data_IF_751639608978
#
_entry.id   IF_751639608978
#
_cell.length_a   1.000
_cell.length_b   1.000
_cell.length_c   1.000
_cell.angle_alpha   90.00
_cell.angle_beta   90.00
_cell.angle_gamma   90.00
#
_symmetry.space_group_name_H-M   'P 1'
#
loop_
_entity.id
_entity.type
_entity.pdbx_description
1 polymer ?
#
# COMPACT_ATOMS: atom_id res chain seq x y z
N UNK A 1 2.65 21.13 10.36
CA UNK A 1 2.64 19.53 9.30
C UNK A 1 1.08 19.24 8.97
N UNK A 2 0.84 19.81 7.70
CA UNK A 2 -0.53 19.74 7.30
C UNK A 2 -0.42 17.82 6.91
N UNK A 3 -1.68 17.79 7.60
CA UNK A 3 -2.34 16.50 7.41
C UNK A 3 -2.89 16.70 5.92
N UNK A 4 -2.15 15.54 4.86
CA UNK A 4 -2.83 15.50 3.63
C UNK A 4 -3.65 14.51 3.89
N UNK A 5 -5.25 15.21 4.13
CA UNK A 5 -6.13 14.21 4.00
C UNK A 5 -6.47 13.42 2.73
N UNK A 6 -6.02 12.05 2.07
CA UNK A 6 -6.02 11.75 1.24
C UNK A 6 -7.44 11.37 1.47
N UNK A 7 -8.16 11.46 0.13
CA UNK A 7 -9.84 11.41 0.18
C UNK A 7 -9.25 10.53 -1.06
N UNK A 8 -10.13 9.11 -0.99
CA UNK A 8 -10.75 8.32 -2.35
C UNK A 8 -11.09 8.65 -3.84
N UNK A 9 -10.10 8.90 -4.72
CA UNK A 9 -10.93 9.22 -5.55
C UNK A 9 -10.52 8.28 -6.70
N UNK A 10 -11.32 7.59 -7.54
CA UNK A 10 -11.60 6.83 -8.53
C UNK A 10 -10.23 7.10 -9.58
N UNK A 11 -9.85 7.90 -10.11
CA UNK A 11 -8.95 8.31 -11.20
C UNK A 11 -7.53 8.29 -10.63
N UNK A 12 -7.36 8.51 -9.38
CA UNK A 12 -5.45 8.06 -8.71
C UNK A 12 -5.81 6.44 -7.94
N UNK A 13 -6.24 5.40 -8.75
CA UNK A 13 -6.32 4.60 -7.90
C UNK A 13 -5.58 3.59 -9.15
N UNK A 14 -4.22 2.82 -8.98
CA UNK A 14 -3.59 2.32 -9.76
C UNK A 14 -4.19 0.96 -9.72
N UNK A 15 -4.25 0.30 -8.27
CA UNK A 15 -4.98 -1.16 -8.35
C UNK A 15 -5.69 -0.91 -7.25
N UNK A 16 -6.69 -2.18 -7.00
CA UNK A 16 -7.25 -2.40 -5.70
C UNK A 16 -7.48 -3.87 -5.17
N UNK A 17 -7.92 -3.96 -3.77
CA UNK A 17 -8.49 -5.01 -4.06
C UNK A 17 -9.50 -4.89 -2.88
N UNK A 18 -10.56 -5.30 -3.03
CA UNK A 18 -11.76 -5.14 -1.94
C UNK A 18 -11.73 -6.48 -0.91
N UNK A 19 -12.06 -6.24 0.24
CA UNK A 19 -12.45 -7.18 1.01
C UNK A 19 -13.74 -6.79 1.54
N UNK A 20 -14.04 -7.48 2.97
CA UNK A 20 -15.88 -7.44 3.01
C UNK A 20 -16.13 -6.28 3.82
N UNK A 21 -15.07 -5.70 4.56
CA UNK A 21 -15.50 -4.17 4.93
C UNK A 21 -14.53 -3.31 4.94
N UNK A 22 -13.27 -3.09 4.05
CA UNK A 22 -12.26 -2.46 3.40
C UNK A 22 -11.69 -2.72 2.20
N UNK A 23 -11.36 -1.55 1.81
CA UNK A 23 -10.61 -1.63 0.59
C UNK A 23 -9.09 -1.30 0.71
N UNK A 24 -8.35 -1.64 -0.08
CA UNK A 24 -7.12 -1.61 -0.48
C UNK A 24 -6.66 -1.42 -1.21
N UNK A 25 -5.97 0.50 -1.53
CA UNK A 25 -5.60 0.56 -2.93
C UNK A 25 -4.25 1.46 -2.64
N UNK A 26 -3.56 0.75 -4.18
CA UNK A 26 -1.98 1.57 -4.49
C UNK A 26 -2.80 2.72 -5.40
N UNK A 27 -2.50 3.64 -4.83
CA UNK A 27 -2.92 5.43 -5.10
C UNK A 27 -1.76 5.47 -5.66
N UNK A 28 -1.94 6.49 -6.86
CA UNK A 28 -0.71 7.42 -7.60
C UNK A 28 -0.61 8.57 -7.18
N UNK A 29 0.89 8.26 -6.62
CA UNK A 29 1.13 9.30 -5.63
C UNK A 29 1.01 10.67 -6.59
N UNK A 30 0.80 11.99 -5.44
CA UNK A 30 1.21 13.28 -5.72
C UNK A 30 1.64 14.06 -5.31
N UNK A 31 2.80 14.57 -6.26
CA UNK A 31 4.08 15.64 -5.66
C UNK A 31 4.73 15.07 -4.20
N UNK A 32 5.78 14.16 -4.59
CA UNK A 32 7.09 14.13 -4.08
C UNK A 32 6.85 12.90 -2.95
N UNK A 33 5.48 12.23 -2.41
CA UNK A 33 5.06 11.59 -1.47
C UNK A 33 4.70 10.01 -2.44
N UNK A 34 5.40 9.03 -3.02
CA UNK A 34 4.72 8.47 -3.71
C UNK A 34 5.51 7.17 -3.17
N UNK A 35 6.44 7.18 -2.28
CA UNK A 35 6.70 5.97 -2.13
C UNK A 35 5.97 4.96 -0.89
N UNK A 36 5.11 5.69 -0.30
CA UNK A 36 4.29 5.03 0.40
C UNK A 36 2.62 5.04 0.25
N UNK A 37 2.59 5.04 -0.91
CA UNK A 37 1.06 5.39 -1.43
C UNK A 37 -0.12 4.21 -1.31
N UNK A 38 0.28 3.17 -0.57
CA UNK A 38 -0.89 2.45 -0.26
C UNK A 38 -1.70 3.06 0.83
N UNK A 39 -3.48 2.79 1.06
CA UNK A 39 -3.97 3.38 1.72
C UNK A 39 -5.52 1.90 1.53
N UNK A 40 -5.13 1.82 3.27
CA UNK A 40 -7.14 1.09 3.42
C UNK A 40 -7.75 1.91 3.58
N UNK A 41 -9.00 1.61 3.19
CA UNK A 41 -10.17 2.90 3.28
C UNK A 41 -11.58 1.65 4.03
N UNK A 42 -12.53 2.18 5.04
CA UNK A 42 -13.88 1.64 5.26
C UNK A 42 -14.17 1.50 4.38
N UNK A 43 -15.36 0.93 4.41
CA UNK A 43 -16.90 1.07 3.46
C UNK A 43 -17.64 2.56 3.21
N UNK A 44 -17.11 3.47 3.96
CA UNK A 44 -17.57 4.53 4.18
C UNK A 44 -16.60 5.52 3.22
N UNK A 45 -15.18 4.85 2.80
CA UNK A 45 -14.15 5.25 2.11
C UNK A 45 -13.29 6.09 2.72
N UNK A 46 -13.49 6.22 4.46
CA UNK A 46 -12.27 6.81 4.83
C UNK A 46 -10.81 6.32 5.38
N UNK A 47 -9.99 6.91 5.29
CA UNK A 47 -9.13 6.59 5.67
C UNK A 47 -8.49 5.68 6.81
N UNK A 48 -8.36 4.25 7.00
CA UNK A 48 -8.20 3.83 7.94
C UNK A 48 -6.38 3.51 8.62
N UNK A 49 -5.99 3.37 7.56
CA UNK A 49 -4.82 3.42 7.47
C UNK A 49 -3.74 3.65 6.04
N UNK A 50 -2.75 4.57 6.41
CA UNK A 50 -1.56 4.16 5.29
C UNK A 50 -0.61 3.53 5.49
N UNK A 51 -0.20 2.55 4.58
CA UNK A 51 1.54 1.47 4.43
C UNK A 51 2.27 2.20 5.40
N UNK A 52 3.18 1.74 6.30
CA UNK A 52 4.00 2.15 7.03
C UNK A 52 5.22 1.58 6.03
N UNK A 53 6.28 2.53 6.43
CA UNK A 53 8.03 2.63 5.58
C UNK A 53 8.35 1.07 6.29
N UNK A 54 8.45 1.01 5.23
CA UNK A 54 9.34 -0.65 4.84
C UNK A 54 10.81 -0.04 5.87
N UNK A 55 10.61 -1.50 6.89
CA UNK A 55 12.04 -1.66 7.84
C UNK A 55 13.24 -1.94 6.80
N UNK A 56 14.51 -1.09 7.31
CA UNK A 56 15.97 -1.25 6.35
C UNK A 56 16.32 -2.62 6.50
N UNK A 57 16.21 -3.74 7.26
CA UNK A 57 16.11 -4.75 7.70
C UNK A 57 15.42 -6.08 6.96
N UNK A 58 14.32 -5.41 6.19
CA UNK A 58 13.40 -6.09 5.23
C UNK A 58 13.55 -5.22 4.09
N UNK A 59 13.44 -4.19 3.81
CA UNK A 59 13.85 -3.63 2.00
C UNK A 59 14.76 -3.18 2.15
N UNK A 60 15.99 -3.21 2.77
CA UNK A 60 17.01 -1.91 2.33
C UNK A 60 16.46 -0.53 2.76
N UNK A 61 17.60 0.06 1.46
CA UNK A 61 17.30 1.57 1.72
C UNK A 61 17.06 1.84 1.10
N UNK A 62 16.51 1.57 -0.67
CA UNK A 62 16.02 1.96 -1.42
C UNK A 62 14.36 1.77 -1.56
N UNK A 63 13.65 2.75 -2.09
CA UNK A 63 12.37 2.97 -2.03
C UNK A 63 12.03 3.32 -3.10
N UNK A 64 10.64 2.92 -3.34
CA UNK A 64 10.08 3.16 -5.02
C UNK A 64 8.59 3.30 -4.33
N UNK A 65 7.71 3.44 -5.22
CA UNK A 65 6.41 3.61 -5.28
C UNK A 65 5.53 1.72 -5.72
N UNK A 66 4.76 1.54 -5.00
CA UNK A 66 4.04 0.69 -5.26
C UNK A 66 3.58 0.61 -6.45
N UNK A 67 3.25 -0.14 -6.90
CA UNK A 67 2.29 -0.41 -8.41
C UNK A 67 1.23 -1.64 -8.37
N UNK A 68 1.18 -2.58 -7.48
CA UNK A 68 0.17 -3.20 -7.36
C UNK A 68 0.07 -3.95 -6.11
N UNK A 69 -1.42 -4.33 -5.89
CA UNK A 69 -1.67 -5.26 -4.40
C UNK A 69 -2.44 -6.19 -4.66
N UNK A 70 -2.32 -7.30 -4.26
CA UNK A 70 -3.37 -8.90 -4.60
C UNK A 70 -2.90 -9.05 -2.85
N UNK A 71 -4.44 -10.05 -2.66
CA UNK A 71 -5.02 -10.76 -1.65
C UNK A 71 -5.37 -12.11 -2.06
N UNK A 72 -4.39 -13.22 -1.57
CA UNK A 72 -4.37 -14.25 -1.58
C UNK A 72 -4.26 -15.30 -0.13
N UNK A 73 -5.64 -16.34 -0.10
CA UNK A 73 -5.41 -17.06 1.12
C UNK A 73 -5.38 -16.40 2.61
N UNK A 74 -5.87 -15.05 2.84
CA UNK A 74 -5.63 -14.15 4.17
C UNK A 74 -4.38 -13.74 4.35
N UNK A 75 -3.66 -14.21 3.17
CA UNK A 75 -1.97 -12.68 2.60
C UNK A 75 -2.43 -11.27 2.01
N UNK A 76 -2.14 -10.45 2.36
CA UNK A 76 -2.22 -9.03 1.26
C UNK A 76 -0.66 -8.87 0.89
N UNK A 77 -0.47 -8.30 -0.13
CA UNK A 77 0.76 -8.28 -0.48
C UNK A 77 0.73 -7.24 -1.60
N UNK A 78 1.77 -6.10 -1.24
CA UNK A 78 2.03 -5.14 -2.77
C UNK A 78 3.10 -5.01 -3.05
N UNK A 79 3.72 -4.66 -4.38
CA UNK A 79 4.13 -4.99 -5.34
C UNK A 79 5.12 -3.50 -5.67
N UNK A 80 6.08 -3.30 -5.82
CA UNK A 80 6.68 -2.13 -6.32
C UNK A 80 7.45 -2.38 -7.98
N UNK A 81 7.59 -1.16 -8.27
CA UNK A 81 8.51 -1.27 -9.95
C UNK A 81 9.30 -1.80 -9.99
N UNK A 82 9.99 -2.32 -9.00
CA UNK A 82 11.29 -3.63 -9.14
C UNK A 82 10.81 -5.10 -8.95
N UNK A 83 9.63 -5.36 -8.93
CA UNK A 83 9.44 -6.50 -8.57
C UNK A 83 9.26 -6.64 -7.08
N UNK A 84 9.62 -6.44 -6.13
CA UNK A 84 9.76 -6.42 -4.93
C UNK A 84 8.41 -6.82 -4.26
N UNK A 85 8.07 -8.05 -3.40
CA UNK A 85 6.61 -7.88 -3.16
C UNK A 85 6.87 -7.86 -1.60
N UNK A 86 6.12 -6.76 -1.44
CA UNK A 86 5.89 -7.18 0.81
C UNK A 86 4.63 -7.57 1.09
N UNK A 87 4.68 -8.39 1.99
CA UNK A 87 3.47 -8.93 3.10
C UNK A 87 3.01 -7.64 3.72
N UNK A 88 2.25 -7.66 3.87
CA UNK A 88 1.89 -6.56 4.65
C UNK A 88 0.29 -6.76 5.81
N UNK A 89 0.72 -6.39 6.93
CA UNK A 89 -0.43 -6.40 8.06
C UNK A 89 -1.50 -5.73 7.60
N UNK A 90 -2.42 -6.54 7.55
CA UNK A 90 -3.70 -5.87 6.78
C UNK A 90 -4.55 -4.95 7.83
N UNK A 91 -4.48 -5.21 8.97
CA UNK A 91 -4.73 -4.59 10.36
C UNK A 91 -4.50 -2.80 10.71
N UNK A 92 -3.27 -2.81 10.11
CA UNK A 92 -2.21 -1.57 10.33
C UNK A 92 -1.23 -1.03 9.39
N UNK A 93 -1.09 -1.57 8.15
CA UNK A 93 -0.33 -1.53 6.69
C UNK A 93 0.84 -2.03 7.74
N UNK A 94 1.82 -2.57 8.75
CA UNK A 94 2.94 -2.44 8.75
C UNK A 94 3.58 -4.35 7.73
N UNK A 95 4.90 -3.60 6.81
CA UNK A 95 5.77 -4.35 6.28
C UNK A 95 6.31 -5.67 7.24
N UNK A 96 5.54 -6.69 6.74
CA UNK A 96 5.94 -8.47 8.12
C UNK A 96 7.50 -8.58 6.99
N UNK A 97 7.28 -8.80 5.88
CA UNK A 97 8.34 -9.51 4.99
C UNK A 97 8.65 -8.91 3.46
N UNK A 98 9.86 -9.53 2.88
CA UNK A 98 9.76 -9.24 1.46
C UNK A 98 10.26 -10.54 0.67
N UNK A 99 10.07 -10.44 -0.42
CA UNK A 99 10.66 -11.30 -1.27
C UNK A 99 10.46 -10.61 -3.04
N UNK A 100 11.23 -11.24 -3.67
CA UNK A 100 11.70 -10.69 -5.12
C UNK A 100 10.24 -11.66 -6.16
N UNK A 101 9.32 -11.18 -6.78
CA UNK A 101 8.72 -11.56 -7.51
C UNK A 101 9.73 -11.61 -9.44
N UNK A 102 9.86 -12.52 -10.10
CA UNK A 102 10.64 -12.92 -11.05
C UNK A 102 9.93 -13.24 -12.42
#
# INVERSE_FOLDING_TARGET
MTETNYYYDENNIIEKVSLENMTICVVKGKDGDENDNVYCFDSDMRVIWRIKQVPTEIGGTARSPYVGVSYTEGSCRVIDIYGRSFAIDITNGEILSMRIVK
#
